data_IF_221964330464
#
_entry.id   IF_221964330464
#
_cell.length_a   1.000
_cell.length_b   1.000
_cell.length_c   1.000
_cell.angle_alpha   90.00
_cell.angle_beta   90.00
_cell.angle_gamma   90.00
#
_symmetry.space_group_name_H-M   'P 1'
#
loop_
_entity.id
_entity.type
_entity.pdbx_description
1 polymer ?
#
# COMPACT_ATOMS: atom_id res chain seq x y z
N UNK A 1 -13.45 12.08 3.75
CA UNK A 1 -12.83 12.79 3.62
C UNK A 1 -11.73 13.40 2.71
N UNK A 2 -11.33 12.55 1.74
CA UNK A 2 -10.73 12.75 0.18
C UNK A 2 -11.42 13.14 -0.53
N UNK A 3 -12.47 12.25 -0.79
CA UNK A 3 -13.72 13.05 -1.71
C UNK A 3 -14.36 14.64 -1.37
N UNK A 4 -14.13 14.88 -0.52
CA UNK A 4 -14.33 16.33 -0.27
C UNK A 4 -13.69 17.06 -0.94
N UNK A 5 -12.18 16.71 -1.84
CA UNK A 5 -11.41 17.62 -2.46
C UNK A 5 -11.72 17.55 -3.97
N UNK A 6 -12.40 16.60 -4.51
CA UNK A 6 -12.56 16.02 -5.62
C UNK A 6 -14.10 17.03 -6.04
N UNK A 7 -14.60 17.30 -7.46
CA UNK A 7 -15.56 17.88 -7.42
C UNK A 7 -16.44 16.51 -8.27
N UNK A 8 -17.48 15.69 -7.80
CA UNK A 8 -17.88 14.50 -8.10
C UNK A 8 -18.82 14.74 -9.52
N UNK A 9 -18.66 16.20 -10.08
CA UNK A 9 -19.56 16.05 -11.37
C UNK A 9 -18.22 16.19 -12.47
N UNK A 10 -17.45 17.37 -12.14
CA UNK A 10 -16.26 17.39 -13.19
C UNK A 10 -15.26 16.55 -13.08
N UNK A 11 -15.30 15.66 -12.26
CA UNK A 11 -13.95 14.76 -11.72
C UNK A 11 -12.92 15.96 -11.68
N UNK A 12 -12.74 16.78 -11.07
CA UNK A 12 -11.94 17.58 -11.32
C UNK A 12 -11.22 17.90 -9.86
N UNK A 13 -9.99 18.00 -9.06
CA UNK A 13 -9.95 18.84 -8.35
C UNK A 13 -10.45 20.04 -8.12
N UNK A 14 -10.65 20.24 -6.48
CA UNK A 14 -11.30 21.68 -6.12
C UNK A 14 -9.49 22.70 -5.76
N UNK A 15 -8.86 23.09 -6.91
CA UNK A 15 -8.22 23.77 -6.61
C UNK A 15 -7.94 24.40 -5.26
N UNK A 16 -9.04 25.31 -5.30
CA UNK A 16 -9.19 26.82 -4.22
C UNK A 16 -8.76 25.97 -2.94
N UNK A 17 -9.65 24.83 -2.75
CA UNK A 17 -9.71 24.14 -1.53
C UNK A 17 -8.56 24.15 -1.11
N UNK A 18 -8.05 23.18 -2.10
CA UNK A 18 -6.64 22.29 -1.79
C UNK A 18 -5.31 23.16 -1.40
N UNK A 19 -4.97 24.03 -2.37
CA UNK A 19 -4.34 25.72 -2.38
C UNK A 19 -4.76 26.04 -0.53
N UNK A 20 -5.70 25.94 0.01
CA UNK A 20 -6.23 27.31 1.04
C UNK A 20 -6.11 25.57 2.47
N UNK A 21 -6.34 24.84 2.07
CA UNK A 21 -5.76 23.44 3.27
C UNK A 21 -4.26 23.06 3.49
N UNK A 22 -3.79 22.82 2.13
CA UNK A 22 -2.16 22.19 2.31
C UNK A 22 -1.40 23.44 1.87
N UNK A 23 0.02 23.22 2.54
CA UNK A 23 1.34 23.44 1.89
C UNK A 23 1.15 23.82 0.24
N UNK A 24 1.92 24.55 0.11
CA UNK A 24 2.57 25.10 -1.48
C UNK A 24 3.22 23.58 -2.11
N UNK A 25 3.92 23.15 -1.59
CA UNK A 25 4.74 21.59 -1.59
C UNK A 25 3.71 20.42 -2.05
N UNK A 26 2.59 20.57 -0.76
CA UNK A 26 1.74 19.12 -1.18
C UNK A 26 0.60 19.64 -1.57
N UNK A 27 0.40 21.35 -1.65
CA UNK A 27 -1.20 21.11 -2.80
C UNK A 27 -0.47 21.18 -4.33
N UNK A 28 0.90 21.22 -4.38
CA UNK A 28 0.93 20.97 -6.00
C UNK A 28 1.07 19.61 -6.61
N UNK A 29 1.64 18.95 -5.02
CA UNK A 29 2.09 17.48 -5.78
C UNK A 29 0.72 16.73 -5.62
N UNK A 30 -0.67 17.28 -4.79
CA UNK A 30 -1.53 16.50 -5.15
C UNK A 30 -2.58 16.88 -6.47
N UNK A 31 -2.27 18.25 -6.76
CA UNK A 31 -2.99 18.61 -7.75
C UNK A 31 -2.46 17.74 -9.59
N UNK A 32 -1.25 17.38 -9.34
CA UNK A 32 -0.47 16.04 -9.98
C UNK A 32 -0.73 14.89 -10.15
N UNK A 33 -1.05 14.38 -9.09
CA UNK A 33 -2.15 13.53 -9.45
C UNK A 33 -3.36 13.27 -10.13
N UNK A 34 -2.98 12.43 -11.18
CA UNK A 34 -4.16 12.72 -12.09
C UNK A 34 -5.51 11.49 -11.49
N UNK A 35 -7.06 12.26 -11.89
CA UNK A 35 -8.53 11.84 -11.22
C UNK A 35 -8.63 10.94 -12.76
N UNK A 36 -9.60 9.69 -12.11
CA UNK A 36 -9.44 8.91 -13.31
C UNK A 36 -10.92 9.37 -13.95
N UNK A 37 -10.91 9.34 -15.33
CA UNK A 37 -11.88 9.36 -16.75
C UNK A 37 -13.26 9.28 -16.25
N UNK A 38 -12.89 8.02 -15.54
CA UNK A 38 -14.79 7.39 -14.93
C UNK A 38 -14.54 6.96 -13.81
N UNK A 39 -15.93 6.93 -13.99
CA UNK A 39 -16.22 6.29 -12.40
C UNK A 39 -15.75 4.75 -11.89
N UNK A 40 -14.95 4.50 -11.23
CA UNK A 40 -14.79 3.27 -10.94
C UNK A 40 -14.56 2.77 -9.38
N UNK A 41 -15.27 1.31 -8.87
CA UNK A 41 -14.63 1.34 -7.37
C UNK A 41 -13.30 1.91 -7.21
N UNK A 42 -12.91 1.63 -5.70
CA UNK A 42 -11.87 1.70 -5.11
C UNK A 42 -11.00 0.65 -5.27
N UNK A 43 -10.25 0.95 -5.60
CA UNK A 43 -9.28 -0.76 -5.93
C UNK A 43 -7.74 -0.51 -5.42
N UNK A 44 -7.11 -1.55 -4.73
CA UNK A 44 -6.15 -2.07 -4.08
C UNK A 44 -4.68 -2.07 -5.08
N UNK A 45 -4.18 -1.03 -5.42
CA UNK A 45 -3.08 -1.30 -6.39
C UNK A 45 -1.99 -1.77 -5.45
N UNK A 46 -1.12 -2.75 -6.20
CA UNK A 46 -0.08 -3.75 -5.46
C UNK A 46 0.87 -3.47 -6.44
N UNK A 47 1.82 -2.52 -6.36
CA UNK A 47 3.34 -2.37 -7.23
C UNK A 47 4.37 -3.97 -7.18
N UNK A 48 4.43 -5.00 -6.03
CA UNK A 48 5.09 -5.99 -5.68
C UNK A 48 5.07 -7.16 -6.69
N UNK A 49 4.16 -6.74 -7.68
CA UNK A 49 3.27 -8.26 -8.26
C UNK A 49 2.71 -7.43 -9.72
N UNK A 50 3.09 -8.22 -10.18
CA UNK A 50 2.79 -7.67 -11.93
C UNK A 50 1.67 -7.91 -12.42
N UNK A 51 0.84 -8.86 -11.63
CA UNK A 51 -0.56 -8.87 -11.61
C UNK A 51 -1.48 -7.85 -10.78
N UNK A 52 -0.61 -6.77 -10.08
CA UNK A 52 -1.35 -5.48 -9.41
C UNK A 52 -1.91 -6.13 -8.35
N UNK A 53 -2.57 -7.68 -7.37
CA UNK A 53 -3.36 -7.85 -6.63
C UNK A 53 -2.18 -8.18 -5.48
N UNK A 54 -2.84 -7.40 -4.19
CA UNK A 54 -2.09 -7.62 -3.03
C UNK A 54 -1.96 -8.65 -2.96
N UNK A 55 -1.01 -9.81 -2.11
CA UNK A 55 -1.14 -11.22 -1.77
C UNK A 55 0.19 -11.05 -0.25
N UNK A 56 -0.39 -11.60 1.05
CA UNK A 56 0.99 -11.85 2.17
C UNK A 56 2.11 -12.22 1.38
N UNK A 57 1.81 -12.97 0.74
CA UNK A 57 3.36 -13.96 -0.19
C UNK A 57 4.44 -12.74 -1.30
N UNK A 58 3.37 -12.09 -2.06
CA UNK A 58 3.94 -11.09 -3.00
C UNK A 58 4.61 -9.67 -2.18
N UNK A 59 3.92 -9.51 -1.01
CA UNK A 59 4.41 -8.18 0.05
C UNK A 59 5.87 -8.55 0.94
N UNK A 60 5.70 -10.59 1.48
CA UNK A 60 6.89 -10.81 2.15
C UNK A 60 7.87 -10.95 1.67
N UNK A 61 7.60 -11.40 -0.23
CA UNK A 61 9.02 -11.62 -1.29
C UNK A 61 9.75 -10.45 -1.34
N UNK A 62 8.65 -9.30 -1.33
CA UNK A 62 9.20 -7.65 -1.88
C UNK A 62 10.35 -7.61 -0.01
N UNK A 63 9.71 -7.34 1.04
CA UNK A 63 10.68 -7.38 2.38
C UNK A 63 11.68 -7.74 2.19
N UNK A 64 11.69 -9.53 1.98
CA UNK A 64 12.72 -10.24 2.04
C UNK A 64 14.23 -9.87 1.12
N UNK A 65 13.46 -9.30 -0.24
CA UNK A 65 14.85 -8.42 -1.40
C UNK A 65 14.87 -7.17 -0.73
N UNK A 66 14.63 -6.50 0.41
CA UNK A 66 14.83 -5.03 1.24
C UNK A 66 16.12 -5.87 2.22
N UNK A 67 15.92 -6.72 3.01
CA UNK A 67 16.61 -7.05 3.31
C UNK A 67 18.26 -7.94 3.52
N UNK A 68 19.43 -7.43 3.93
CA UNK A 68 20.49 -7.74 3.19
C UNK A 68 20.57 -9.51 3.70
N UNK A 69 21.11 -10.10 3.05
CA UNK A 69 20.94 -11.65 3.11
C UNK A 69 21.60 -12.34 4.18
N UNK A 70 22.36 -11.28 5.19
CA UNK A 70 23.58 -11.54 6.14
C UNK A 70 22.63 -11.69 7.28
N UNK A 71 21.20 -11.47 7.03
CA UNK A 71 20.22 -11.39 8.50
C UNK A 71 18.98 -12.64 7.98
N UNK A 72 18.52 -12.93 6.99
CA UNK A 72 17.76 -13.14 6.39
C UNK A 72 17.63 -14.71 6.28
N UNK A 73 18.48 -15.42 6.41
CA UNK A 73 18.99 -16.94 6.74
C UNK A 73 18.89 -17.58 7.94
N UNK A 74 19.42 -16.90 8.74
CA UNK A 74 19.57 -17.31 10.31
C UNK A 74 18.33 -17.06 10.90
N UNK A 75 17.63 -16.16 10.66
CA UNK A 75 16.20 -15.42 11.50
C UNK A 75 14.97 -16.73 10.44
N UNK A 76 14.95 -17.31 9.91
CA UNK A 76 13.68 -17.73 8.88
C UNK A 76 14.30 -19.28 9.23
N UNK A 77 15.59 -20.05 9.35
CA UNK A 77 15.51 -21.21 9.61
C UNK A 77 15.10 -21.50 11.33
N UNK A 78 15.00 -20.37 12.19
CA UNK A 78 14.91 -20.16 13.32
C UNK A 78 13.40 -20.23 13.98
N UNK A 79 12.67 -19.72 12.96
CA UNK A 79 11.17 -19.17 13.07
C UNK A 79 10.42 -20.33 12.52
N UNK A 80 10.89 -20.70 10.92
CA UNK A 80 10.16 -21.58 10.62
C UNK A 80 9.42 -23.04 11.55
N UNK A 81 10.61 -24.22 12.77
CA UNK A 81 10.53 -24.70 12.99
C UNK A 81 9.60 -24.36 14.65
N UNK A 82 10.01 -23.00 15.26
CA UNK A 82 9.00 -22.80 16.47
C UNK A 82 7.82 -22.85 16.36
N UNK A 83 7.07 -21.63 15.05
CA UNK A 83 5.90 -21.91 14.57
C UNK A 83 4.98 -22.95 14.21
N UNK A 84 5.77 -23.84 13.25
CA UNK A 84 5.48 -25.10 13.30
C UNK A 84 4.97 -26.10 14.78
N UNK A 85 6.01 -25.57 15.62
CA UNK A 85 5.95 -26.48 16.91
C UNK A 85 4.73 -25.79 17.26
N UNK A 86 4.61 -24.35 17.78
CA UNK A 86 3.25 -23.07 18.24
C UNK A 86 1.79 -23.96 17.72
N UNK A 87 2.12 -23.94 16.70
CA UNK A 87 0.57 -23.92 15.72
C UNK A 87 0.55 -25.57 15.60
N UNK A 88 1.00 -26.43 16.20
CA UNK A 88 0.70 -28.04 16.14
C UNK A 88 0.29 -28.24 17.95
N UNK A 89 0.48 -27.71 19.30
CA UNK A 89 -0.09 -27.62 20.13
C UNK A 89 -1.73 -27.49 20.05
N UNK A 90 -2.13 -28.61 20.79
CA UNK A 90 -3.37 -28.35 20.83
C UNK A 90 -3.54 -28.39 22.04
N UNK A 91 -3.87 -27.19 22.12
CA UNK A 91 -3.97 -25.91 22.94
C UNK A 91 -5.69 -26.24 23.20
N UNK A 92 -5.98 -26.66 24.96
CA UNK A 92 -7.55 -26.35 24.97
C UNK A 92 -8.23 -24.88 24.84
#
# INVERSE_FOLDING_TARGET
MVAALIDGNNRMWREELIRTTFKPDDADRILHIPLASEAHPDMIFWHGEHSGEFTVRSACKMLQNQIPTTYSTDSQIMTQPFYKQLWALQLP
#
